data_IF_795089930642
#
_entry.id   IF_795089930642
#
_cell.length_a   1.000
_cell.length_b   1.000
_cell.length_c   1.000
_cell.angle_alpha   90.00
_cell.angle_beta   90.00
_cell.angle_gamma   90.00
#
_symmetry.space_group_name_H-M   'P 1'
#
loop_
_entity.id
_entity.type
_entity.pdbx_description
1 polymer ?
#
# COMPACT_ATOMS: atom_id res chain seq x y z
N UNK A 1 -20.77 -65.17 10.25
CA UNK A 1 -21.30 -64.78 11.58
C UNK A 1 -20.50 -63.26 11.40
N UNK A 2 -22.11 -62.64 11.33
CA UNK A 2 -22.16 -61.48 12.36
C UNK A 2 -21.29 -60.55 13.13
N UNK A 3 -22.03 -59.05 13.40
CA UNK A 3 -21.85 -58.34 13.55
C UNK A 3 -21.39 -58.23 15.10
N UNK A 4 -21.16 -56.75 15.57
CA UNK A 4 -20.92 -56.01 16.85
C UNK A 4 -19.93 -54.93 16.64
N UNK A 5 -20.41 -53.51 16.31
CA UNK A 5 -21.09 -52.63 17.24
C UNK A 5 -19.61 -52.36 18.23
N UNK A 6 -19.15 -51.25 18.36
CA UNK A 6 -18.65 -50.34 19.11
C UNK A 6 -18.70 -48.74 18.84
N UNK A 7 -19.14 -47.74 19.55
CA UNK A 7 -19.07 -46.31 18.95
C UNK A 7 -18.28 -45.47 20.24
N UNK A 8 -17.98 -44.71 19.27
CA UNK A 8 -17.69 -43.29 20.34
C UNK A 8 -15.83 -43.47 21.27
N UNK A 9 -14.93 -42.45 20.57
CA UNK A 9 -14.77 -41.27 21.05
C UNK A 9 -13.78 -40.34 19.83
N UNK A 10 -14.32 -39.12 20.45
CA UNK A 10 -13.77 -38.52 19.67
C UNK A 10 -12.46 -37.61 20.55
N UNK A 11 -11.15 -37.73 19.71
CA UNK A 11 -10.26 -36.78 20.18
C UNK A 11 -9.59 -35.91 19.03
N UNK A 12 -10.10 -34.07 19.45
CA UNK A 12 -9.93 -32.97 18.41
C UNK A 12 -8.48 -32.89 18.22
N UNK A 13 -7.75 -33.12 17.22
CA UNK A 13 -6.60 -32.23 16.95
C UNK A 13 -7.11 -31.09 16.17
N UNK A 14 -7.37 -30.37 16.46
CA UNK A 14 -7.55 -28.98 15.85
C UNK A 14 -6.50 -28.52 15.22
N UNK A 15 -6.37 -28.70 13.61
CA UNK A 15 -5.31 -28.78 13.00
C UNK A 15 -5.10 -27.08 13.53
N UNK A 16 -3.24 -27.28 12.99
CA UNK A 16 -2.86 -25.49 13.42
C UNK A 16 -2.72 -24.54 11.52
N UNK A 17 -3.91 -24.62 11.15
CA UNK A 17 -3.95 -23.77 10.18
C UNK A 17 -4.54 -22.85 10.24
N UNK A 18 -5.26 -22.15 11.59
CA UNK A 18 -5.34 -20.94 11.93
C UNK A 18 -4.74 -19.94 12.44
N UNK A 19 -3.69 -19.70 12.78
CA UNK A 19 -2.66 -18.78 13.32
C UNK A 19 -1.93 -17.86 12.76
N UNK A 20 -2.13 -17.92 11.08
CA UNK A 20 -1.05 -17.62 10.44
C UNK A 20 -1.21 -16.37 9.28
N UNK A 21 -2.47 -16.32 9.78
CA UNK A 21 -3.27 -15.01 8.92
C UNK A 21 -2.75 -13.57 9.61
N UNK A 22 -2.76 -13.75 10.81
CA UNK A 22 -2.53 -12.59 11.79
C UNK A 22 -1.10 -11.97 11.61
N UNK A 23 -0.07 -13.03 11.41
CA UNK A 23 1.24 -12.16 11.61
C UNK A 23 1.45 -12.01 10.00
N UNK A 24 0.64 -11.81 8.91
CA UNK A 24 0.75 -11.56 7.52
C UNK A 24 0.32 -9.85 7.76
N UNK A 25 -0.54 -9.52 8.47
CA UNK A 25 -0.88 -8.09 8.72
C UNK A 25 -0.30 -7.10 9.17
N UNK A 26 0.91 -7.44 9.91
CA UNK A 26 1.88 -5.95 9.56
C UNK A 26 3.26 -6.52 8.62
N UNK A 27 3.32 -6.50 7.64
CA UNK A 27 4.70 -6.70 6.77
C UNK A 27 4.73 -5.26 6.13
N UNK A 28 5.16 -4.38 6.64
CA UNK A 28 5.60 -3.59 6.17
C UNK A 28 5.38 -2.78 5.37
N UNK A 29 4.99 -2.14 4.58
CA UNK A 29 4.82 -1.67 2.88
C UNK A 29 6.25 -0.91 2.73
N UNK A 30 6.90 -1.67 2.24
CA UNK A 30 8.22 -1.04 1.79
C UNK A 30 7.83 -0.33 0.72
N UNK A 31 6.90 -0.21 0.28
CA UNK A 31 6.87 0.96 -0.97
C UNK A 31 6.64 2.00 0.07
N UNK A 32 5.36 2.18 1.18
CA UNK A 32 5.35 3.29 1.68
C UNK A 32 6.66 3.93 2.64
N UNK A 33 7.14 3.14 3.27
CA UNK A 33 8.44 3.26 3.75
C UNK A 33 9.72 4.40 3.36
N UNK A 34 9.57 3.54 1.88
CA UNK A 34 10.59 4.26 1.64
C UNK A 34 10.24 5.60 0.91
N UNK A 35 8.50 5.33 0.76
CA UNK A 35 8.24 6.71 -0.21
C UNK A 35 8.22 7.83 1.13
N UNK A 36 8.17 7.55 2.59
CA UNK A 36 8.46 8.40 3.83
C UNK A 36 9.61 8.71 3.95
N UNK A 37 10.77 7.72 4.03
CA UNK A 37 12.49 8.21 4.17
C UNK A 37 12.61 8.99 3.20
N UNK A 38 12.31 9.07 1.71
CA UNK A 38 12.23 9.90 0.50
C UNK A 38 11.85 11.46 0.80
N UNK A 39 10.33 11.44 1.28
CA UNK A 39 9.71 12.78 1.55
C UNK A 39 10.22 13.07 2.64
N UNK A 40 10.97 12.95 3.97
CA UNK A 40 11.77 13.21 5.35
C UNK A 40 12.96 14.01 4.88
N UNK A 41 13.36 13.82 3.74
CA UNK A 41 14.65 14.73 3.02
C UNK A 41 13.98 15.94 2.88
N UNK A 42 13.16 16.50 2.36
CA UNK A 42 12.22 17.56 1.91
C UNK A 42 11.53 18.33 3.33
N UNK A 43 11.70 17.42 4.49
CA UNK A 43 10.84 18.14 5.63
C UNK A 43 12.90 18.43 6.39
N UNK A 44 13.95 17.77 6.23
CA UNK A 44 15.08 18.18 7.31
C UNK A 44 15.70 19.22 6.96
N UNK A 45 15.58 19.19 4.76
CA UNK A 45 15.56 20.50 4.58
C UNK A 45 14.95 21.87 4.85
N UNK A 46 14.01 21.34 5.01
CA UNK A 46 12.74 22.57 4.97
C UNK A 46 12.65 23.11 3.55
N UNK A 47 12.42 22.21 2.78
CA UNK A 47 12.47 22.77 1.23
C UNK A 47 11.04 21.83 1.14
N UNK A 48 10.34 22.64 1.90
CA UNK A 48 8.27 22.43 1.26
C UNK A 48 8.19 21.92 -0.19
N UNK A 49 8.70 23.34 -0.93
CA UNK A 49 8.36 23.72 -2.66
C UNK A 49 8.74 21.92 -3.34
N UNK A 50 9.78 20.99 -2.82
CA UNK A 50 10.21 20.19 -3.22
C UNK A 50 9.21 18.45 -3.43
N UNK A 51 8.33 18.94 -2.05
CA UNK A 51 7.44 17.33 -2.02
C UNK A 51 6.76 16.79 -3.18
N UNK A 52 5.82 18.41 -3.59
CA UNK A 52 5.11 18.03 -5.20
C UNK A 52 6.57 17.65 -6.15
N UNK A 53 7.70 17.80 -6.57
CA UNK A 53 8.46 17.09 -6.77
C UNK A 53 8.73 15.99 -6.70
N UNK A 54 8.90 15.72 -5.50
CA UNK A 54 9.66 14.36 -4.78
C UNK A 54 8.40 13.53 -5.37
N UNK A 55 6.75 13.60 -4.97
CA UNK A 55 5.71 12.97 -5.59
C UNK A 55 5.61 13.05 -6.92
N UNK A 56 5.87 13.92 -8.03
CA UNK A 56 6.26 13.49 -9.47
C UNK A 56 6.98 12.64 -9.72
N UNK A 57 8.30 12.82 -9.31
CA UNK A 57 8.95 11.47 -9.61
C UNK A 57 8.59 10.01 -9.17
N UNK A 58 7.83 9.76 -7.62
CA UNK A 58 7.17 8.81 -7.61
C UNK A 58 6.24 7.86 -9.01
N UNK A 59 5.65 8.84 -9.36
CA UNK A 59 4.74 9.08 -10.44
C UNK A 59 5.31 8.53 -11.44
N UNK A 60 6.29 8.50 -11.90
CA UNK A 60 7.80 8.54 -12.96
C UNK A 60 7.57 6.74 -12.47
N UNK A 61 8.03 6.84 -11.80
CA UNK A 61 8.79 5.88 -11.31
C UNK A 61 7.45 4.18 -11.45
N UNK A 62 6.73 4.75 -10.75
CA UNK A 62 5.46 3.44 -10.66
C UNK A 62 4.73 3.26 -12.03
N UNK A 63 4.71 4.72 -12.62
CA UNK A 63 4.76 4.54 -14.57
C UNK A 63 5.36 3.87 -15.22
N UNK A 64 6.83 3.86 -15.05
CA UNK A 64 7.93 3.63 -15.63
C UNK A 64 7.76 1.53 -14.91
N UNK A 65 7.53 1.15 -14.00
CA UNK A 65 7.18 -0.21 -12.94
C UNK A 65 5.94 -0.72 -13.93
N UNK A 66 4.98 -0.02 -13.81
CA UNK A 66 3.80 0.14 -14.50
C UNK A 66 3.93 -1.15 -15.79
N UNK A 67 4.35 -0.18 -16.76
CA UNK A 67 4.50 -0.41 -18.47
C UNK A 67 5.83 -1.80 -18.59
N UNK A 68 6.81 -2.07 -17.66
CA UNK A 68 7.71 -3.20 -17.69
C UNK A 68 7.27 -4.43 -17.25
N UNK A 69 5.94 -4.61 -16.96
CA UNK A 69 5.65 -5.63 -16.04
C UNK A 69 5.55 -7.01 -17.46
N UNK A 70 5.68 -6.77 -18.51
CA UNK A 70 5.61 -7.51 -19.63
C UNK A 70 7.38 -7.64 -20.44
N UNK A 71 8.14 -6.94 -19.91
CA UNK A 71 9.12 -7.39 -20.46
C UNK A 71 10.49 -8.21 -19.96
N UNK A 72 10.40 -8.01 -18.69
CA UNK A 72 10.96 -8.83 -17.95
C UNK A 72 12.42 -8.57 -17.06
N UNK A 73 12.09 -6.94 -17.40
CA UNK A 73 13.44 -6.21 -17.32
C UNK A 73 12.93 -5.50 -15.78
N UNK A 74 14.12 -5.54 -15.00
CA UNK A 74 13.87 -4.85 -13.81
C UNK A 74 13.51 -3.54 -13.68
N UNK A 75 12.69 -2.85 -13.24
CA UNK A 75 12.40 -1.13 -13.32
C UNK A 75 13.55 -0.47 -12.30
N UNK A 76 13.89 0.75 -12.26
CA UNK A 76 14.40 1.34 -10.73
C UNK A 76 13.44 1.01 -9.95
N UNK A 77 11.98 1.39 -10.02
CA UNK A 77 11.14 1.76 -8.63
C UNK A 77 11.51 -0.36 -7.97
N UNK A 78 11.71 -1.55 -8.96
CA UNK A 78 12.07 -2.48 -8.04
C UNK A 78 12.99 -3.00 -7.29
N UNK A 79 14.14 -1.83 -8.23
CA UNK A 79 15.52 -1.67 -7.49
C UNK A 79 15.47 -1.08 -6.12
N UNK A 80 15.19 0.09 -6.09
CA UNK A 80 14.94 0.50 -4.97
C UNK A 80 13.86 -0.57 -3.71
N UNK A 81 12.68 -0.90 -4.12
CA UNK A 81 12.08 -1.02 -3.45
C UNK A 81 11.45 -2.65 -3.70
N UNK A 82 12.45 -3.37 -3.46
CA UNK A 82 12.57 -5.06 -3.89
C UNK A 82 11.12 -6.16 -3.84
N UNK A 83 10.29 -5.30 -2.54
CA UNK A 83 8.97 -5.91 -2.02
C UNK A 83 7.80 -4.85 -2.96
N UNK A 84 7.73 -4.20 -4.10
CA UNK A 84 6.86 -3.32 -4.52
C UNK A 84 6.15 -4.95 -5.65
N UNK A 85 4.74 -4.40 -5.39
CA UNK A 85 3.88 -5.52 -6.59
C UNK A 85 3.72 -4.38 -7.37
N UNK A 86 2.94 -4.78 -8.34
CA UNK A 86 1.94 -4.48 -9.32
C UNK A 86 1.31 -3.61 -9.59
N UNK A 87 1.07 -2.32 -10.06
CA UNK A 87 0.28 -1.37 -10.57
C UNK A 87 -0.32 -1.58 -11.97
N UNK A 88 -1.60 -1.14 -11.63
CA UNK A 88 -2.52 -1.37 -12.57
C UNK A 88 -3.14 -0.32 -13.44
N UNK A 89 -3.16 0.64 -12.72
CA UNK A 89 -3.57 1.92 -13.16
C UNK A 89 -2.52 3.27 -13.06
N UNK A 90 -2.31 4.06 -13.80
CA UNK A 90 -1.62 5.13 -13.31
C UNK A 90 -2.05 5.85 -12.45
N UNK A 91 -1.33 6.65 -11.32
CA UNK A 91 -1.21 6.63 -10.11
C UNK A 91 -0.97 8.63 -10.37
N UNK A 92 -1.86 9.29 -10.29
CA UNK A 92 -1.44 10.82 -10.23
C UNK A 92 -1.29 11.56 -8.88
N UNK A 93 0.13 10.98 -8.46
CA UNK A 93 0.61 11.21 -6.72
C UNK A 93 1.14 12.33 -6.83
N UNK A 94 1.19 13.13 -7.48
CA UNK A 94 1.25 14.74 -7.70
C UNK A 94 0.59 15.68 -6.98
N UNK A 95 -1.18 15.35 -8.04
CA UNK A 95 -2.45 15.67 -8.13
C UNK A 95 -2.86 15.64 -6.99
N UNK A 96 -3.00 14.11 -6.16
CA UNK A 96 -3.20 13.69 -5.31
C UNK A 96 -2.38 14.07 -3.89
N UNK A 97 -1.03 14.33 -3.74
CA UNK A 97 -0.46 15.19 -2.80
C UNK A 97 -1.34 16.86 -2.88
N UNK A 98 -0.93 16.94 -3.89
CA UNK A 98 -1.38 18.63 -4.03
C UNK A 98 -3.31 18.87 -3.05
N UNK A 99 -3.86 18.08 -3.28
CA UNK A 99 -5.63 18.45 -2.95
C UNK A 99 -5.48 17.60 -1.35
N UNK A 100 -4.40 16.35 -1.01
CA UNK A 100 -4.43 16.81 0.87
C UNK A 100 -3.30 17.19 0.76
N UNK A 101 -2.53 18.04 0.09
CA UNK A 101 -1.54 19.18 1.54
C UNK A 101 -2.37 20.46 1.49
N UNK A 102 -3.85 21.04 0.05
CA UNK A 102 -4.35 21.71 0.30
C UNK A 102 -5.48 22.00 1.74
N UNK A 103 -5.84 20.53 1.74
CA UNK A 103 -6.79 20.41 3.17
C UNK A 103 -6.05 19.95 4.53
N UNK A 104 -4.63 19.83 4.60
CA UNK A 104 -4.11 19.52 5.45
C UNK A 104 -2.81 19.82 6.00
N UNK A 105 -2.14 20.55 5.39
CA UNK A 105 -1.02 21.32 5.24
C UNK A 105 0.35 20.53 5.90
N UNK A 106 0.69 19.84 5.11
CA UNK A 106 1.14 18.46 6.03
C UNK A 106 2.88 19.59 5.39
N UNK A 107 2.92 19.70 4.44
CA UNK A 107 3.74 20.68 3.48
C UNK A 107 4.37 22.17 4.49
N UNK A 108 3.75 22.56 5.05
CA UNK A 108 3.48 23.73 6.06
C UNK A 108 4.16 23.39 7.62
N UNK A 109 4.28 21.77 7.85
CA UNK A 109 4.87 21.12 9.70
C UNK A 109 6.38 21.70 9.46
N UNK A 110 6.77 22.54 10.53
CA UNK A 110 7.95 22.53 10.79
C UNK A 110 8.54 21.23 12.12
N UNK A 111 7.87 20.55 12.96
CA UNK A 111 7.95 19.85 13.35
C UNK A 111 8.03 18.05 13.40
N UNK A 112 6.74 18.20 12.43
CA UNK A 112 6.63 16.65 12.25
C UNK A 112 6.86 16.49 11.23
N UNK A 113 7.57 15.54 10.28
CA UNK A 113 7.64 15.22 8.54
C UNK A 113 6.03 14.24 8.35
N UNK A 114 5.99 14.42 7.14
CA UNK A 114 4.93 13.27 6.74
C UNK A 114 4.88 11.96 7.46
N UNK A 115 4.09 11.63 8.22
CA UNK A 115 4.18 9.94 8.75
C UNK A 115 3.44 9.19 7.75
N UNK A 116 3.58 8.06 8.17
CA UNK A 116 3.27 6.96 7.14
C UNK A 116 1.99 6.81 7.42
N UNK A 117 0.66 7.30 7.52
CA UNK A 117 -0.81 7.60 7.95
C UNK A 117 -1.03 8.29 6.41
N UNK A 118 -0.61 9.39 6.41
CA UNK A 118 -0.33 10.59 5.82
C UNK A 118 -0.08 10.02 4.17
N UNK A 119 0.95 9.12 4.36
CA UNK A 119 1.32 8.94 2.63
C UNK A 119 0.48 7.76 2.45
N UNK A 120 0.36 7.19 3.21
CA UNK A 120 -1.57 5.75 2.94
C UNK A 120 -2.09 6.97 2.01
N UNK A 121 -2.48 7.52 2.95
CA UNK A 121 -4.05 8.32 2.21
C UNK A 121 -3.47 9.08 0.95
N UNK A 122 -2.63 9.90 1.15
CA UNK A 122 -2.20 9.94 -0.68
C UNK A 122 -2.26 9.08 -1.80
N UNK A 123 -2.11 7.46 -1.21
CA UNK A 123 -1.46 6.74 -2.41
C UNK A 123 -2.85 6.27 -2.58
N UNK A 124 -4.12 6.23 -1.37
CA UNK A 124 -5.39 5.73 -1.92
C UNK A 124 -6.30 6.86 -2.40
N UNK A 125 -5.94 7.79 -2.21
CA UNK A 125 -6.49 9.10 -2.76
C UNK A 125 -6.04 9.17 -4.68
N UNK A 126 -4.71 8.66 -4.96
CA UNK A 126 -4.44 8.70 -6.30
C UNK A 126 -5.26 7.65 -6.81
N UNK A 127 -5.19 6.40 -6.01
CA UNK A 127 -5.92 5.03 -6.50
C UNK A 127 -7.41 5.77 -7.20
N UNK A 128 -7.86 6.02 -6.15
CA UNK A 128 -9.42 7.01 -6.38
C UNK A 128 -9.12 7.49 -7.35
N UNK A 129 -8.65 8.48 -7.54
CA UNK A 129 -8.85 9.51 -8.66
C UNK A 129 -8.48 8.55 -10.15
N UNK A 130 -7.62 7.55 -9.88
CA UNK A 130 -7.11 7.34 -11.25
C UNK A 130 -8.73 6.20 -12.25
N UNK A 131 -9.30 5.48 -10.54
CA UNK A 131 -10.19 3.97 -10.89
C UNK A 131 -11.86 5.12 -11.06
N UNK A 132 -11.83 6.23 -10.26
CA UNK A 132 -13.25 6.53 -10.25
C UNK A 132 -14.00 6.47 -11.44
N UNK A 133 -13.60 6.83 -12.96
CA UNK A 133 -14.46 7.08 -13.90
C UNK A 133 -14.82 5.63 -14.17
N UNK A 134 -14.24 5.07 -13.69
CA UNK A 134 -13.92 3.46 -14.80
C UNK A 134 -14.57 2.48 -13.76
N UNK A 135 -14.87 2.48 -12.58
CA UNK A 135 -14.90 1.63 -11.54
C UNK A 135 -16.59 0.90 -11.71
N UNK A 136 -15.80 -0.14 -11.97
CA UNK A 136 -17.45 -1.33 -11.86
C UNK A 136 -17.79 -2.08 -10.97
N UNK A 137 -16.64 -2.73 -9.88
CA UNK A 137 -16.88 -3.28 -8.75
C UNK A 137 -16.07 -2.73 -7.87
N UNK A 138 -16.93 -2.28 -6.36
CA UNK A 138 -15.95 -2.21 -5.03
C UNK A 138 -16.61 -4.07 -4.33
N UNK A 139 -15.14 -4.25 -3.89
CA UNK A 139 -15.16 -5.90 -2.90
C UNK A 139 -14.82 -4.95 -1.48
N UNK A 140 -15.44 -5.30 -0.07
CA UNK A 140 -15.17 -5.02 1.13
C UNK A 140 -14.78 -6.18 1.91
N UNK A 141 -13.67 -6.26 2.39
CA UNK A 141 -13.31 -7.48 3.21
C UNK A 141 -14.16 -6.85 4.84
N UNK A 142 -14.81 -8.17 5.00
CA UNK A 142 -16.22 -8.12 5.79
C UNK A 142 -15.51 -7.89 7.49
N UNK A 143 -14.35 -8.76 7.75
CA UNK A 143 -14.14 -8.64 8.90
C UNK A 143 -12.87 -7.58 9.42
N UNK A 144 -12.10 -7.01 8.05
CA UNK A 144 -11.16 -5.67 8.58
C UNK A 144 -12.12 -4.30 8.07
N UNK A 145 -12.84 -4.39 7.26
CA UNK A 145 -13.80 -3.19 7.00
C UNK A 145 -14.98 -2.92 7.54
N UNK A 146 -15.91 -4.00 7.79
CA UNK A 146 -17.27 -3.94 8.24
C UNK A 146 -17.65 -3.66 9.56
N UNK A 147 -17.64 -4.91 10.10
CA UNK A 147 -17.51 -5.30 11.28
C UNK A 147 -16.29 -5.15 12.44
#
# INVERSE_FOLDING_TARGET
HTFAIETLKMDGTLTSSRRNYVLTTLRKDGLMEWMKDMLNHSFVLDASESYAGTMRYFETLIEEHRLRKDTGVRSRLKEFVPSVGTFHTPLPMCEAFQLYDTKYSISKRRFIAPTFNEIRHILNLSQVMAIGPKLQLITFDGDQTLY
#
